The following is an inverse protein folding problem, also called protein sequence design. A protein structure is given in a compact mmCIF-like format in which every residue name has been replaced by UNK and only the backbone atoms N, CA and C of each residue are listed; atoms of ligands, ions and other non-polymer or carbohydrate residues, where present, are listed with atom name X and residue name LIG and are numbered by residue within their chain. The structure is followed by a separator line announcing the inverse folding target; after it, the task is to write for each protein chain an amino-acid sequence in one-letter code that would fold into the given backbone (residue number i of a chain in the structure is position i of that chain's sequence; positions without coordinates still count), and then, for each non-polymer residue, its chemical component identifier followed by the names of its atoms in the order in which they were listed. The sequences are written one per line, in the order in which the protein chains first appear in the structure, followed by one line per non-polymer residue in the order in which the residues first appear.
data_IF_720892020878
#
_entry.id   IF_720892020878
#
_cell.length_a   1.000
_cell.length_b   1.000
_cell.length_c   1.000
_cell.angle_alpha   90.00
_cell.angle_beta   90.00
_cell.angle_gamma   90.00
#
_symmetry.space_group_name_H-M   'P 1'
#
loop_
_entity.id
_entity.type
_entity.pdbx_description
1 polymer ?
#
# COMPACT_ATOMS: atom_id res chain seq x y z
N UNK A 1 9.95 17.33 -49.02
CA UNK A 1 10.08 16.56 -48.62
C UNK A 1 10.76 15.66 -47.56
N UNK A 2 11.57 16.71 -46.64
CA UNK A 2 12.49 16.15 -45.68
C UNK A 2 11.24 16.28 -44.45
N UNK A 3 10.29 17.02 -44.21
CA UNK A 3 9.99 17.41 -42.69
C UNK A 3 9.01 15.71 -42.21
N UNK A 4 8.37 15.31 -43.07
CA UNK A 4 7.39 14.12 -43.31
C UNK A 4 8.74 12.74 -42.77
N UNK A 5 9.91 12.98 -42.93
CA UNK A 5 10.63 12.12 -42.77
C UNK A 5 11.47 12.47 -41.35
N UNK A 6 11.53 13.55 -40.88
CA UNK A 6 11.99 14.12 -39.83
C UNK A 6 10.42 13.64 -39.00
N UNK A 7 9.46 13.67 -38.95
CA UNK A 7 8.51 13.46 -38.18
C UNK A 7 7.80 11.88 -37.99
N UNK A 8 8.33 11.05 -38.96
CA UNK A 8 8.09 9.57 -39.05
C UNK A 8 9.60 8.87 -38.56
N UNK A 9 10.81 9.76 -38.39
CA UNK A 9 11.87 9.27 -37.55
C UNK A 9 11.60 9.57 -35.77
N UNK A 10 11.01 10.96 -35.85
CA UNK A 10 10.52 11.21 -34.05
C UNK A 10 9.61 10.05 -33.78
N UNK A 11 8.87 9.86 -34.49
CA UNK A 11 7.51 8.69 -34.26
C UNK A 11 8.28 7.73 -33.98
N UNK A 12 9.02 7.35 -34.31
CA UNK A 12 9.45 5.73 -34.57
C UNK A 12 9.88 5.76 -33.21
N UNK A 13 11.02 6.79 -32.85
CA UNK A 13 11.87 6.69 -31.51
C UNK A 13 10.67 6.84 -30.26
N UNK A 14 10.00 7.79 -30.32
CA UNK A 14 8.84 7.76 -29.23
C UNK A 14 7.74 7.14 -28.83
N UNK A 15 7.29 6.68 -30.00
CA UNK A 15 6.37 5.79 -30.38
C UNK A 15 6.62 4.12 -28.91
N UNK A 16 8.04 3.76 -28.86
CA UNK A 16 8.13 2.15 -27.89
C UNK A 16 7.96 3.24 -26.46
N UNK A 17 8.12 4.65 -26.36
CA UNK A 17 8.36 5.00 -24.83
C UNK A 17 6.73 5.23 -24.81
N UNK A 18 5.56 5.32 -25.53
CA UNK A 18 4.13 5.98 -25.72
C UNK A 18 3.78 4.32 -25.17
N UNK A 19 3.92 3.39 -26.00
CA UNK A 19 3.35 2.22 -25.90
C UNK A 19 3.49 1.47 -24.97
N UNK A 20 3.94 1.55 -23.82
CA UNK A 20 4.85 1.02 -22.66
C UNK A 20 3.61 0.22 -21.38
N UNK A 21 2.56 0.88 -21.37
CA UNK A 21 1.31 0.83 -20.93
C UNK A 21 0.86 -0.53 -21.20
N UNK A 22 0.16 -1.27 -20.27
CA UNK A 22 0.09 -2.76 -20.38
C UNK A 22 -1.33 -2.64 -20.26
N UNK A 23 -2.67 -2.83 -21.11
CA UNK A 23 -3.65 -2.24 -21.44
C UNK A 23 -4.39 -2.54 -20.34
N UNK A 24 -4.43 -4.13 -19.67
CA UNK A 24 -5.36 -4.62 -18.76
C UNK A 24 -4.93 -4.03 -17.36
N UNK A 25 -3.86 -3.18 -17.18
CA UNK A 25 -3.62 -2.90 -15.98
C UNK A 25 -3.69 -1.24 -15.98
N UNK A 26 -4.08 -0.83 -17.25
CA UNK A 26 -4.18 0.55 -17.41
C UNK A 26 -5.32 0.80 -17.43
N UNK A 27 -6.17 -0.23 -17.85
CA UNK A 27 -7.96 0.07 -17.69
C UNK A 27 -8.45 -0.23 -16.29
N UNK A 28 -7.98 -1.10 -15.39
CA UNK A 28 -8.03 -1.11 -14.25
C UNK A 28 -7.63 -0.10 -13.29
N UNK A 29 -6.20 0.58 -13.52
CA UNK A 29 -6.32 1.70 -12.48
C UNK A 29 -6.95 2.92 -13.32
N UNK A 30 -7.03 3.19 -14.37
CA UNK A 30 -7.97 4.40 -14.52
C UNK A 30 -9.25 4.18 -14.18
N UNK A 31 -9.85 3.05 -14.14
CA UNK A 31 -11.59 2.99 -13.48
C UNK A 31 -11.08 3.28 -11.83
N UNK A 32 -10.42 2.69 -11.12
CA UNK A 32 -10.13 2.79 -10.09
C UNK A 32 -9.65 4.00 -9.71
N UNK A 33 -8.91 5.15 -10.26
CA UNK A 33 -8.53 6.42 -10.56
C UNK A 33 -10.20 7.08 -10.37
N UNK A 34 -11.02 6.92 -11.58
CA UNK A 34 -12.25 8.05 -11.27
C UNK A 34 -12.81 7.46 -10.75
N UNK A 35 -13.18 6.30 -10.12
CA UNK A 35 -13.77 6.01 -9.01
C UNK A 35 -13.20 6.46 -7.81
N UNK A 36 -12.02 7.16 -7.45
CA UNK A 36 -11.54 7.71 -6.82
C UNK A 36 -11.59 9.22 -6.75
N UNK A 37 -11.89 9.83 -7.99
CA UNK A 37 -12.43 10.99 -7.96
C UNK A 37 -13.59 11.53 -7.93
N UNK A 38 -14.15 10.48 -8.26
CA UNK A 38 -15.59 10.63 -8.29
C UNK A 38 -15.93 10.77 -6.56
N UNK A 39 -15.76 9.70 -5.87
CA UNK A 39 -15.87 9.79 -4.32
C UNK A 39 -15.46 10.80 -3.50
N UNK A 40 -14.02 11.27 -4.10
CA UNK A 40 -13.16 12.16 -3.16
C UNK A 40 -14.05 13.37 -3.21
N UNK A 41 -15.16 13.67 -5.15
CA UNK A 41 -15.53 15.00 -4.94
C UNK A 41 -16.63 15.09 -3.70
N UNK A 42 -17.15 14.16 -3.74
CA UNK A 42 -18.21 14.23 -2.71
C UNK A 42 -18.15 14.23 -1.03
N UNK A 43 -16.81 13.02 -1.02
CA UNK A 43 -15.92 13.58 0.14
C UNK A 43 -15.15 14.35 0.84
N UNK A 44 -14.89 15.00 -0.59
CA UNK A 44 -14.08 16.27 0.07
C UNK A 44 -14.31 17.68 -0.16
N UNK A 45 -16.20 17.79 -0.10
CA UNK A 45 -16.98 19.16 -0.54
C UNK A 45 -16.37 20.10 0.15
N UNK A 46 -15.78 19.71 1.54
CA UNK A 46 -15.88 20.96 2.66
C UNK A 46 -14.63 21.04 2.54
N UNK A 47 -13.39 20.32 2.22
CA UNK A 47 -12.07 20.63 2.29
C UNK A 47 -11.61 21.19 0.82
N UNK A 48 -11.61 22.58 0.63
CA UNK A 48 -11.33 23.03 -0.41
C UNK A 48 -9.47 22.64 -0.72
N UNK A 49 -9.41 22.92 -2.07
CA UNK A 49 -8.44 21.85 -2.54
C UNK A 49 -7.81 20.65 -2.46
N UNK A 50 -9.13 19.81 -2.19
CA UNK A 50 -8.38 18.35 -1.76
C UNK A 50 -8.43 17.52 -2.99
N UNK A 51 -9.82 17.88 -4.20
CA UNK A 51 -9.92 17.10 -5.37
C UNK A 51 -8.86 17.76 -6.16
N UNK A 52 -8.34 19.00 -6.56
CA UNK A 52 -7.21 19.53 -7.09
C UNK A 52 -6.15 18.65 -6.67
N UNK A 53 -5.62 18.75 -5.58
CA UNK A 53 -4.35 18.01 -4.58
C UNK A 53 -4.42 16.88 -5.57
N UNK A 54 -5.43 15.82 -5.53
CA UNK A 54 -5.93 14.49 -5.99
C UNK A 54 -5.54 14.34 -7.42
N UNK A 55 -6.13 15.46 -8.39
CA UNK A 55 -5.55 15.25 -9.60
C UNK A 55 -4.07 15.15 -9.73
N UNK A 56 -3.86 16.49 -8.88
CA UNK A 56 -2.10 16.75 -9.27
C UNK A 56 -1.21 15.24 -8.74
N UNK A 57 -1.78 14.86 -7.59
CA UNK A 57 -1.17 13.43 -7.12
C UNK A 57 -0.97 12.26 -8.22
N UNK A 58 -2.20 11.95 -8.79
CA UNK A 58 -2.45 11.39 -10.15
C UNK A 58 -1.87 11.55 -11.14
N UNK A 59 -1.69 12.71 -11.27
CA UNK A 59 -0.30 12.94 -12.33
C UNK A 59 0.90 12.96 -12.25
N UNK A 60 1.14 13.16 -10.71
CA UNK A 60 2.85 12.72 -10.08
C UNK A 60 3.11 10.96 -10.20
N UNK A 61 1.76 10.70 -9.79
CA UNK A 61 1.84 8.96 -9.70
C UNK A 61 1.97 8.32 -11.50
N UNK A 62 1.44 8.87 -12.48
CA UNK A 62 1.31 8.54 -13.92
C UNK A 62 2.66 9.00 -14.20
N UNK A 63 3.02 10.00 -13.84
CA UNK A 63 4.18 10.37 -14.60
C UNK A 63 5.42 9.43 -13.80
N UNK A 64 5.49 9.17 -12.74
CA UNK A 64 6.42 7.84 -12.03
C UNK A 64 6.59 6.65 -12.41
N UNK A 65 4.95 5.93 -12.84
CA UNK A 65 4.68 5.02 -13.32
C UNK A 65 5.05 5.10 -14.95
N UNK A 66 4.75 6.13 -15.44
CA UNK A 66 5.23 5.84 -16.99
C UNK A 66 7.07 5.71 -17.00
N UNK A 67 7.60 6.51 -16.09
CA UNK A 67 9.15 6.45 -16.27
C UNK A 67 9.69 5.50 -15.55
N UNK A 68 9.16 4.39 -14.34
CA UNK A 68 9.62 2.99 -14.09
C UNK A 68 9.22 2.02 -15.12
N UNK A 69 7.74 2.24 -15.94
CA UNK A 69 7.98 1.34 -17.32
C UNK A 69 8.46 1.69 -18.73
N UNK A 70 9.11 2.73 -17.94
CA UNK A 70 10.15 2.89 -19.49
C UNK A 70 11.64 2.16 -18.68
N UNK A 71 11.86 1.66 -17.29
CA UNK A 71 13.16 1.45 -16.98
C UNK A 71 13.27 -0.39 -17.10
N UNK A 72 14.08 -0.92 -17.69
CA UNK A 72 14.33 -2.04 -17.76
C UNK A 72 14.19 -2.87 -16.69
N UNK A 73 13.90 -4.03 -15.95
CA UNK A 73 14.65 -4.66 -14.83
C UNK A 73 15.71 -5.20 -14.41
N UNK A 74 16.70 -5.36 -15.44
CA UNK A 74 18.21 -5.14 -15.13
C UNK A 74 18.23 -4.00 -14.86
N UNK A 75 17.97 -2.85 -15.16
CA UNK A 75 18.62 -1.10 -14.35
C UNK A 75 17.84 -1.31 -13.33
N UNK A 76 16.55 -1.79 -13.07
CA UNK A 76 15.86 -1.93 -11.52
C UNK A 76 16.56 -2.68 -10.94
N UNK A 77 17.54 -3.44 -10.92
CA UNK A 77 18.27 -4.32 -10.46
C UNK A 77 19.55 -3.94 -9.93
N UNK A 78 20.36 -3.14 -10.30
CA UNK A 78 21.33 -2.07 -10.63
C UNK A 78 21.08 -1.76 -9.25
N UNK A 79 19.51 -0.64 -9.21
CA UNK A 79 19.39 0.73 -8.28
C UNK A 79 18.55 -0.47 -6.89
N UNK A 80 18.74 -1.96 -6.84
CA UNK A 80 18.11 -2.73 -5.47
C UNK A 80 18.73 -1.84 -4.48
N UNK A 81 20.47 -2.33 -4.02
CA UNK A 81 21.46 -1.70 -3.29
C UNK A 81 20.76 0.18 -3.03
N UNK A 82 21.77 0.77 -4.15
CA UNK A 82 21.13 2.48 -3.61
C UNK A 82 20.46 2.63 -3.24
N UNK A 83 19.06 1.96 -3.73
CA UNK A 83 17.77 2.89 -2.98
C UNK A 83 17.54 2.22 -1.69
N UNK A 84 17.94 1.37 -1.51
CA UNK A 84 17.70 0.40 0.29
C UNK A 84 18.76 1.12 1.41
N UNK A 85 19.68 1.61 1.00
CA UNK A 85 21.16 1.98 1.31
C UNK A 85 20.33 3.07 1.58
N UNK A 86 20.08 4.01 0.74
CA UNK A 86 19.74 5.72 0.57
C UNK A 86 18.22 5.55 1.75
N UNK A 87 17.20 4.58 1.31
CA UNK A 87 16.29 4.70 2.53
C UNK A 87 16.67 4.37 3.90
N UNK A 88 17.73 3.68 3.93
CA UNK A 88 17.78 3.44 5.48
C UNK A 88 18.66 4.42 6.37
N UNK A 89 19.95 5.27 5.60
CA UNK A 89 20.12 5.95 5.74
C UNK A 89 19.15 7.45 5.45
N UNK A 90 18.29 7.92 5.18
CA UNK A 90 16.76 8.46 5.78
C UNK A 90 16.36 8.16 6.45
N UNK A 91 15.75 6.78 6.77
CA UNK A 91 15.24 6.89 7.74
C UNK A 91 16.03 7.04 9.39
N UNK A 92 17.30 6.51 9.15
CA UNK A 92 18.22 7.65 10.15
C UNK A 92 18.31 8.71 10.60
N UNK A 93 18.00 9.56 9.50
CA UNK A 93 18.18 11.29 9.84
C UNK A 93 17.29 11.64 9.77
N UNK A 94 15.92 10.66 10.14
CA UNK A 94 14.66 11.02 9.85
C UNK A 94 14.29 11.08 12.00
N UNK A 95 15.44 10.37 12.47
CA UNK A 95 15.92 10.40 14.47
C UNK A 95 16.03 11.87 14.62
N UNK A 96 17.67 12.63 13.56
CA UNK A 96 18.49 13.41 14.40
C UNK A 96 17.85 14.93 14.07
N UNK A 97 16.85 14.69 12.48
CA UNK A 97 16.20 15.97 11.59
C UNK A 97 14.83 15.84 11.36
N UNK A 98 13.97 14.93 11.94
CA UNK A 98 12.80 14.63 11.61
C UNK A 98 11.89 15.73 11.95
N UNK A 99 11.27 16.18 11.33
CA UNK A 99 9.69 17.01 11.52
C UNK A 99 8.43 16.22 12.27
N UNK A 100 8.04 16.77 13.68
CA UNK A 100 7.14 15.86 14.25
C UNK A 100 5.71 16.30 13.77
N UNK A 101 4.89 15.41 13.16
CA UNK A 101 3.85 15.49 12.69
C UNK A 101 2.26 14.67 13.22
N UNK A 102 1.42 15.30 14.03
CA UNK A 102 0.40 14.16 14.38
C UNK A 102 1.37 13.71 15.62
N UNK A 103 1.79 13.69 16.56
CA UNK A 103 2.52 13.79 17.55
C UNK A 103 3.77 12.63 16.98
N UNK A 104 4.12 12.28 15.83
CA UNK A 104 5.06 11.32 15.23
C UNK A 104 6.12 11.96 14.24
N UNK A 105 7.28 11.72 14.86
CA UNK A 105 8.51 12.10 13.80
C UNK A 105 8.77 11.37 12.80
N UNK A 106 8.26 11.35 11.67
CA UNK A 106 8.62 10.57 10.27
C UNK A 106 8.96 11.24 9.12
N UNK A 107 8.71 12.77 8.72
CA UNK A 107 8.70 13.74 7.59
C UNK A 107 10.53 14.01 8.00
N UNK A 108 10.80 14.00 6.23
CA UNK A 108 12.24 14.84 6.31
C UNK A 108 11.67 15.96 5.39
N UNK A 109 12.12 17.60 6.12
CA UNK A 109 11.68 18.74 4.88
C UNK A 109 12.75 19.42 4.02
N UNK A 110 13.02 18.92 2.93
CA UNK A 110 13.56 19.08 2.28
C UNK A 110 13.72 20.34 1.32
N UNK A 111 13.60 21.60 1.39
CA UNK A 111 13.60 22.98 1.10
C UNK A 111 12.09 22.43 0.85
N UNK A 112 11.07 22.87 0.22
CA UNK A 112 9.66 22.77 -0.27
C UNK A 112 9.07 21.43 0.00
N UNK A 113 9.69 20.51 -0.12
CA UNK A 113 9.15 19.23 -0.59
C UNK A 113 9.35 18.37 1.28
N UNK A 114 8.58 17.29 1.55
CA UNK A 114 7.99 16.76 2.51
C UNK A 114 8.23 15.63 2.21
N UNK A 115 9.34 14.57 2.14
CA UNK A 115 9.71 13.38 2.05
C UNK A 115 9.37 12.39 3.82
N UNK A 116 8.59 11.06 3.45
CA UNK A 116 8.42 10.15 4.02
C UNK A 116 9.75 9.37 3.80
N UNK A 117 10.68 8.72 4.52
CA UNK A 117 11.64 7.67 3.73
C UNK A 117 11.18 6.58 4.01
N UNK A 118 10.23 6.20 5.17
CA UNK A 118 9.67 4.55 5.15
C UNK A 118 8.79 4.04 3.77
N UNK A 119 8.14 5.46 2.94
CA UNK A 119 7.21 4.95 1.84
C UNK A 119 8.61 4.75 0.61
N UNK A 120 9.50 4.97 0.41
CA UNK A 120 10.64 4.93 -0.26
C UNK A 120 11.26 3.47 -0.01
N UNK A 121 11.12 2.81 1.35
CA UNK A 121 11.26 1.15 1.69
C UNK A 121 10.27 0.66 1.64
N UNK A 122 8.74 0.82 1.41
CA UNK A 122 8.25 -0.41 0.71
C UNK A 122 8.45 -0.73 -0.56
N UNK A 123 9.61 0.15 -1.67
CA UNK A 123 9.61 -0.33 -2.26
C UNK A 123 11.12 -0.94 -2.58
N UNK A 124 11.85 0.06 -1.52
CA UNK A 124 13.62 -0.69 -1.81
C UNK A 124 13.75 -1.87 -1.13
N UNK A 125 12.85 -2.46 -0.13
CA UNK A 125 12.90 -4.05 0.73
C UNK A 125 12.85 -4.79 -0.24
N UNK A 126 11.50 -4.97 -0.63
CA UNK A 126 11.15 -6.15 -1.90
C UNK A 126 12.20 -5.55 -3.06
N UNK A 127 12.43 -4.76 -3.38
CA UNK A 127 13.86 -4.68 -4.55
C UNK A 127 15.25 -5.23 -4.22
N UNK A 128 15.75 -4.91 -2.72
CA UNK A 128 16.77 -5.32 -2.46
C UNK A 128 16.54 -6.66 -2.30
N UNK A 129 15.48 -7.72 -1.31
CA UNK A 129 15.28 -8.92 -1.08
C UNK A 129 15.34 -9.68 -2.76
N UNK A 130 14.88 -9.27 -3.56
CA UNK A 130 14.43 -10.41 -4.94
C UNK A 130 15.85 -9.99 -5.47
N UNK A 131 16.75 -8.63 -5.45
CA UNK A 131 17.78 -8.53 -5.93
C UNK A 131 19.07 -9.96 -5.47
N UNK A 132 19.00 -10.16 -3.46
CA UNK A 132 19.51 -10.85 -2.74
C UNK A 132 19.03 -12.02 -3.52
N UNK A 133 18.05 -12.61 -3.57
CA UNK A 133 17.65 -13.93 -3.96
C UNK A 133 18.07 -14.34 -5.27
N UNK A 134 18.06 -13.41 -6.23
CA UNK A 134 17.94 -13.30 -7.56
C UNK A 134 20.05 -13.52 -8.05
N UNK A 135 20.48 -13.48 -6.80
CA UNK A 135 22.18 -13.59 -6.99
C UNK A 135 22.40 -15.03 -6.77
N UNK A 136 21.69 -15.68 -5.99
CA UNK A 136 21.89 -16.81 -5.37
C UNK A 136 20.52 -18.02 -5.63
N UNK A 137 19.93 -17.44 -6.94
CA UNK A 137 19.21 -18.38 -7.50
C UNK A 137 19.21 -19.73 -7.71
N UNK A 138 20.78 -20.04 -7.94
CA UNK A 138 21.19 -21.61 -8.18
C UNK A 138 21.35 -22.55 -6.97
N UNK A 139 20.95 -21.96 -5.99
CA UNK A 139 21.62 -22.54 -4.94
C UNK A 139 21.18 -21.30 -3.42
N UNK A 140 19.85 -21.66 -3.20
CA UNK A 140 19.04 -20.87 -2.16
C UNK A 140 18.98 -21.79 -1.02
N UNK A 141 19.74 -21.09 0.62
CA UNK A 141 20.13 -22.06 1.42
C UNK A 141 19.44 -21.33 2.61
N UNK A 142 19.54 -22.28 3.73
CA UNK A 142 18.48 -21.64 4.85
C UNK A 142 19.27 -20.58 5.87
N UNK A 143 20.23 -20.03 5.68
CA UNK A 143 21.14 -19.04 5.74
C UNK A 143 21.13 -18.03 5.03
N UNK A 144 20.37 -17.89 3.77
CA UNK A 144 19.47 -17.16 3.09
C UNK A 144 18.52 -16.32 3.35
N UNK A 145 17.62 -17.33 4.00
CA UNK A 145 16.54 -16.34 4.48
C UNK A 145 17.05 -15.81 5.74
N UNK A 146 17.93 -15.93 6.47
CA UNK A 146 18.11 -15.67 8.16
C UNK A 146 18.75 -14.29 7.35
N UNK A 147 19.60 -14.22 6.44
CA UNK A 147 19.91 -12.66 5.87
C UNK A 147 18.84 -12.27 5.33
N UNK A 148 18.09 -12.44 4.58
CA UNK A 148 16.97 -11.66 3.97
C UNK A 148 16.19 -11.09 5.51
N UNK A 149 15.89 -11.99 6.35
CA UNK A 149 14.86 -11.47 7.72
C UNK A 149 15.74 -10.32 8.30
N UNK A 150 16.88 -10.60 8.37
CA UNK A 150 18.11 -9.00 8.59
C UNK A 150 17.57 -8.10 7.81
N UNK A 151 17.62 -8.29 7.06
CA UNK A 151 17.51 -7.20 5.74
C UNK A 151 16.16 -6.35 6.10
N UNK A 152 15.21 -7.41 6.15
CA UNK A 152 13.76 -6.93 6.28
C UNK A 152 13.68 -6.43 8.14
N UNK A 153 13.96 -7.42 8.69
CA UNK A 153 13.93 -6.41 10.61
C UNK A 153 14.53 -4.88 10.64
N UNK A 154 15.67 -4.79 9.72
CA UNK A 154 16.50 -3.74 10.02
C UNK A 154 15.64 -2.33 10.02
N UNK A 155 15.18 -2.43 8.01
CA UNK A 155 14.20 -0.93 8.11
C UNK A 155 12.69 -1.08 8.93
N UNK A 156 12.23 -2.50 9.52
CA UNK A 156 10.95 -2.45 10.47
C UNK A 156 11.37 -1.61 11.63
N UNK A 157 12.11 -2.31 12.48
CA UNK A 157 12.23 -1.62 13.77
C UNK A 157 13.14 -0.08 13.39
N UNK A 158 13.65 0.22 12.75
CA UNK A 158 13.38 1.52 12.38
C UNK A 158 12.38 2.41 12.48
N UNK A 159 11.37 1.72 11.24
CA UNK A 159 10.10 2.39 11.28
C UNK A 159 8.78 2.51 12.63
N UNK A 160 8.92 1.17 13.34
CA UNK A 160 8.34 1.04 14.36
C UNK A 160 9.03 1.83 15.09
N UNK A 161 10.10 2.23 15.50
CA UNK A 161 10.67 2.94 16.22
C UNK A 161 9.88 4.62 16.44
N UNK A 162 9.82 4.70 14.78
CA UNK A 162 8.68 5.83 14.43
C UNK A 162 7.03 6.17 14.46
N UNK A 163 6.40 5.27 15.50
CA UNK A 163 5.87 5.00 15.77
C UNK A 163 4.44 4.91 14.42
N UNK A 164 5.18 4.19 13.82
CA UNK A 164 4.36 4.24 12.26
C UNK A 164 3.80 2.69 12.10
N UNK A 165 3.03 2.39 12.66
CA UNK A 165 2.66 0.65 12.63
C UNK A 165 1.88 0.48 11.32
N UNK A 166 1.24 1.45 10.76
CA UNK A 166 0.79 1.50 9.23
C UNK A 166 2.04 0.70 8.60
N UNK A 167 2.68 1.76 7.82
CA UNK A 167 3.92 1.35 7.19
C UNK A 167 4.92 0.02 7.52
N UNK A 168 5.77 0.27 8.68
CA UNK A 168 6.21 -1.03 9.38
C UNK A 168 5.27 -2.18 8.76
N UNK A 169 3.88 -2.62 8.93
CA UNK A 169 3.29 -3.88 8.46
C UNK A 169 3.53 -4.07 6.98
N UNK A 170 3.09 -2.44 6.20
CA UNK A 170 3.13 -2.55 4.57
C UNK A 170 5.16 -3.37 4.50
N UNK A 171 5.71 -2.80 5.36
CA UNK A 171 7.58 -3.11 4.38
C UNK A 171 7.43 -4.52 5.13
N UNK A 172 7.08 -5.05 6.34
CA UNK A 172 7.05 -6.41 6.62
C UNK A 172 6.36 -7.25 5.58
N UNK A 173 5.12 -7.49 5.26
CA UNK A 173 4.71 -7.73 3.93
C UNK A 173 4.98 -7.38 2.78
N UNK A 174 5.70 -6.51 2.25
CA UNK A 174 6.50 -6.32 1.13
C UNK A 174 7.87 -7.36 0.78
N UNK A 175 8.59 -7.13 2.39
CA UNK A 175 9.95 -8.53 2.15
C UNK A 175 9.18 -9.91 2.47
N UNK A 176 8.04 -10.05 3.20
CA UNK A 176 7.60 -11.37 3.52
C UNK A 176 7.41 -11.95 2.17
N UNK A 177 6.88 -11.47 1.05
CA UNK A 177 6.28 -12.24 -0.40
C UNK A 177 7.34 -11.79 -0.98
N UNK A 178 8.64 -11.49 -0.75
CA UNK A 178 9.98 -11.92 -1.56
C UNK A 178 10.31 -13.35 -1.32
N UNK A 179 10.45 -13.09 0.72
CA UNK A 179 11.16 -14.24 1.16
C UNK A 179 10.18 -15.62 0.68
N UNK A 180 8.83 -15.26 0.62
CA UNK A 180 7.95 -16.47 0.23
C UNK A 180 7.91 -17.03 -1.04
N UNK A 181 8.03 -16.30 -2.06
CA UNK A 181 8.20 -16.95 -3.26
C UNK A 181 9.72 -17.10 -3.62
N UNK A 182 10.39 -16.83 -2.83
CA UNK A 182 11.74 -17.15 -3.00
C UNK A 182 12.24 -18.86 -2.44
N UNK A 183 10.68 -19.43 -2.14
CA UNK A 183 10.73 -20.78 -1.63
C UNK A 183 10.79 -21.13 0.06
N UNK A 184 10.01 -20.35 0.96
CA UNK A 184 10.46 -20.19 2.41
C UNK A 184 9.17 -21.35 2.17
N UNK A 185 9.81 -22.46 2.95
CA UNK A 185 9.05 -23.82 3.94
C UNK A 185 7.90 -23.40 4.23
N UNK A 186 6.76 -24.15 3.82
CA UNK A 186 5.30 -24.11 4.69
C UNK A 186 5.92 -24.79 5.90
N UNK A 187 6.35 -25.65 6.26
CA UNK A 187 6.86 -26.19 8.00
C UNK A 187 7.51 -24.88 8.43
N UNK A 188 7.61 -23.94 8.15
CA UNK A 188 8.18 -22.60 9.03
C UNK A 188 6.95 -21.54 9.06
N UNK A 189 6.12 -21.55 8.15
CA UNK A 189 5.18 -20.48 7.63
C UNK A 189 3.92 -21.33 8.58
N UNK A 190 3.23 -22.21 8.53
CA UNK A 190 2.67 -22.90 9.36
C UNK A 190 2.24 -22.59 10.75
N UNK A 191 3.49 -23.03 11.78
CA UNK A 191 3.29 -22.86 12.97
C UNK A 191 3.39 -21.68 13.27
N UNK A 192 4.06 -20.49 12.80
CA UNK A 192 3.99 -18.76 12.82
C UNK A 192 2.52 -18.53 13.01
N UNK A 193 1.65 -19.08 11.39
CA UNK A 193 0.58 -18.75 11.20
C UNK A 193 -0.63 -19.00 12.39
N UNK A 194 -0.49 -20.84 12.80
CA UNK A 194 -1.15 -21.11 14.01
C UNK A 194 -0.81 -20.31 15.25
N UNK A 195 0.27 -19.95 15.45
CA UNK A 195 0.79 -19.14 16.35
C UNK A 195 -0.23 -17.94 16.74
N UNK A 196 -0.27 -17.16 15.31
CA UNK A 196 -0.89 -15.85 15.36
C UNK A 196 -2.18 -15.99 15.85
N UNK A 197 -2.71 -17.13 15.14
CA UNK A 197 -4.59 -17.36 15.09
C UNK A 197 -4.61 -17.43 16.79
N UNK A 198 -3.76 -18.45 17.16
CA UNK A 198 -3.98 -18.98 18.52
C UNK A 198 -4.04 -17.40 20.00
N UNK A 199 -2.65 -16.69 19.42
CA UNK A 199 -2.74 -15.53 19.90
C UNK A 199 -3.78 -14.53 20.04
N UNK A 200 -4.03 -14.02 18.65
CA UNK A 200 -5.84 -13.50 18.50
C UNK A 200 -6.71 -13.74 19.16
N UNK A 201 -7.06 -15.13 19.32
CA UNK A 201 -8.38 -16.13 20.25
C UNK A 201 -7.63 -15.34 21.44
N UNK A 202 -6.84 -15.67 21.98
CA UNK A 202 -5.98 -15.35 23.43
C UNK A 202 -6.64 -13.79 23.98
N UNK A 203 -6.11 -13.32 22.93
CA UNK A 203 -6.51 -11.37 22.96
C UNK A 203 -7.78 -11.08 22.93
N UNK A 204 -8.37 -11.85 22.32
CA UNK A 204 -10.25 -11.47 22.40
C UNK A 204 -11.01 -12.35 23.49
N UNK A 205 -10.67 -13.68 23.67
CA UNK A 205 -11.25 -14.00 25.35
C UNK A 205 -10.27 -13.31 26.07
N UNK A 206 -9.56 -12.70 26.00
CA UNK A 206 -9.09 -12.10 27.34
C UNK A 206 -9.07 -10.66 27.49
N UNK A 207 -9.89 -10.25 26.84
CA UNK A 207 -9.94 -8.71 26.21
C UNK A 207 -10.14 -7.89 27.35
N UNK A 208 -11.66 -8.00 28.31
CA UNK A 208 -11.74 -7.57 29.37
C UNK A 208 -11.10 -7.32 30.15
N UNK A 209 -10.15 -7.91 30.19
CA UNK A 209 -8.92 -8.06 31.16
C UNK A 209 -7.60 -7.26 31.22
N UNK A 210 -7.45 -8.03 30.05
CA UNK A 210 -6.03 -7.21 29.21
C UNK A 210 -6.12 -5.75 29.15
N UNK A 211 -7.36 -5.22 28.74
CA UNK A 211 -7.58 -4.08 28.49
C UNK A 211 -7.64 -2.42 29.50
N UNK A 212 -8.03 -3.09 30.43
CA UNK A 212 -7.88 -2.31 32.03
C UNK A 212 -6.59 -1.70 31.86
N UNK A 213 -7.36 -0.33 32.19
CA UNK A 213 -6.47 0.71 32.38
C UNK A 213 -5.07 0.64 33.08
N UNK A 214 -5.04 -0.01 34.31
CA UNK A 214 -3.75 -0.66 34.69
C UNK A 214 -2.49 -1.33 34.34
N UNK A 215 -3.39 -2.05 33.59
CA UNK A 215 -2.63 -3.28 32.82
C UNK A 215 -1.27 -2.43 31.98
N UNK A 216 -0.38 -2.99 32.16
CA UNK A 216 0.66 -2.48 31.40
C UNK A 216 1.31 -3.57 30.52
N UNK A 217 1.25 -3.57 28.89
CA UNK A 217 1.54 -4.55 28.17
C UNK A 217 3.24 -4.59 27.49
N UNK A 218 3.75 -5.33 28.41
CA UNK A 218 5.30 -5.62 28.32
C UNK A 218 5.62 -5.54 26.70
N UNK A 219 6.76 -4.63 26.62
CA UNK A 219 7.09 -4.09 25.27
C UNK A 219 6.23 -3.43 23.97
N UNK A 220 5.01 -3.42 24.71
CA UNK A 220 4.28 -2.38 24.02
C UNK A 220 4.07 -0.92 24.40
N UNK A 221 4.11 0.19 23.35
CA UNK A 221 3.55 1.17 23.78
C UNK A 221 2.03 1.54 23.65
N UNK A 222 1.71 2.92 25.10
CA UNK A 222 0.55 2.94 25.04
C UNK A 222 -0.66 3.20 24.21
N UNK A 223 -0.79 3.81 22.86
CA UNK A 223 -1.51 3.70 22.12
C UNK A 223 -1.11 2.46 20.98
N UNK A 224 -0.05 1.46 21.10
CA UNK A 224 -0.78 0.13 20.64
C UNK A 224 -1.66 -0.52 21.39
N UNK A 225 -1.74 -0.95 22.58
CA UNK A 225 -2.54 -1.26 23.13
C UNK A 225 -3.77 -0.59 23.44
N UNK A 226 -4.11 0.57 23.33
CA UNK A 226 -5.54 1.28 23.41
C UNK A 226 -5.88 1.00 21.54
N UNK A 227 -4.90 0.85 20.58
CA UNK A 227 -5.70 0.47 19.35
C UNK A 227 -6.28 -0.77 18.88
N UNK A 228 -5.56 -1.61 20.05
CA UNK A 228 -6.33 -2.62 20.34
C UNK A 228 -7.47 -3.22 21.22
N UNK A 229 -7.25 -2.58 21.77
CA UNK A 229 -8.41 -2.29 22.99
C UNK A 229 -9.87 -2.14 22.24
N UNK A 230 -9.40 -0.24 21.49
CA UNK A 230 -10.67 -0.02 20.90
C UNK A 230 -10.97 -0.85 19.39
N UNK A 231 -10.51 -1.83 19.19
CA UNK A 231 -11.14 -2.89 18.46
C UNK A 231 -11.66 -3.90 18.81
N UNK A 232 -11.58 -4.82 20.21
CA UNK A 232 -12.13 -5.27 21.14
C UNK A 232 -13.66 -4.62 21.49
N UNK A 233 -13.56 -4.01 22.07
CA UNK A 233 -14.16 -2.40 21.69
C UNK A 233 -14.18 -1.09 22.24
N UNK A 234 -14.89 -0.79 20.78
CA UNK A 234 -15.09 0.66 20.55
C UNK A 234 -15.98 1.50 21.20
N UNK A 235 -17.00 0.91 21.97
CA UNK A 235 -17.80 1.68 22.74
C UNK A 235 -17.15 2.20 23.86
N UNK A 236 -16.01 1.69 24.47
CA UNK A 236 -15.09 2.40 25.89
C UNK A 236 -14.95 3.64 25.35
N UNK A 237 -14.53 4.12 24.19
CA UNK A 237 -14.24 5.19 24.05
C UNK A 237 -15.03 5.70 23.09
N UNK A 238 -15.84 6.30 23.13
CA UNK A 238 -17.02 5.89 21.46
C UNK A 238 -16.89 7.79 21.12
N UNK A 239 -16.32 8.98 22.03
CA UNK A 239 -16.44 10.08 20.86
C UNK A 239 -15.11 10.31 21.39
N UNK A 240 -13.57 9.39 21.30
CA UNK A 240 -12.27 9.69 20.84
C UNK A 240 -11.62 8.65 20.07
N UNK A 241 -11.29 7.47 19.97
CA UNK A 241 -10.49 6.78 19.08
C UNK A 241 -12.00 5.89 18.47
N UNK A 242 -12.81 5.05 19.56
CA UNK A 242 -13.99 4.34 18.97
C UNK A 242 -14.66 4.63 17.81
N UNK A 243 -14.56 6.29 18.22
CA UNK A 243 -15.24 7.03 17.16
C UNK A 243 -15.47 6.95 15.49
N UNK A 244 -13.82 6.72 15.37
CA UNK A 244 -14.03 6.42 13.55
C UNK A 244 -15.21 4.73 13.27
N UNK A 245 -14.25 4.27 13.80
CA UNK A 245 -14.75 2.83 13.77
C UNK A 245 -16.74 2.50 13.69
N UNK A 246 -17.07 3.20 14.72
CA UNK A 246 -18.73 3.49 14.84
C UNK A 246 -18.86 4.25 13.88
N UNK A 247 -18.67 5.22 13.68
CA UNK A 247 -18.95 6.08 12.16
C UNK A 247 -18.70 5.46 11.32
N UNK A 248 -17.82 4.21 10.89
CA UNK A 248 -17.59 4.02 9.25
C UNK A 248 -18.33 2.77 9.26
N UNK A 249 -18.53 2.15 10.52
CA UNK A 249 -19.67 1.01 10.29
C UNK A 249 -20.98 1.15 10.20
N UNK A 250 -21.33 2.27 10.93
CA UNK A 250 -22.80 2.88 10.55
C UNK A 250 -23.04 3.59 9.17
N UNK A 251 -22.07 4.11 8.79
CA UNK A 251 -22.11 4.69 7.32
C UNK A 251 -21.88 3.29 6.26
N UNK A 252 -21.28 2.65 6.25
CA UNK A 252 -21.47 1.07 5.65
C UNK A 252 -22.51 0.45 5.54
N UNK A 253 -22.92 0.55 7.00
CA UNK A 253 -24.50 -0.37 7.16
C UNK A 253 -25.08 0.25 6.94
N UNK A 254 -25.55 1.58 6.45
CA UNK A 254 -26.30 2.53 5.97
C UNK A 254 -26.57 2.69 4.84
N UNK A 255 -25.63 2.66 3.94
CA UNK A 255 -25.82 2.32 2.54
C UNK A 255 -26.53 1.44 1.78
N UNK A 256 -26.84 0.02 2.34
CA UNK A 256 -27.97 -0.80 1.97
C UNK A 256 -27.39 -1.61 0.88
N UNK A 257 -27.97 -1.74 -0.25
CA UNK A 257 -28.09 -2.75 -1.06
C UNK A 257 -27.38 -1.83 -2.34
N UNK A 258 -28.13 -0.37 -2.28
CA UNK A 258 -27.83 0.00 -3.83
C UNK A 258 -27.36 1.68 -3.33
N UNK A 259 -27.33 1.76 -1.89
CA UNK A 259 -26.57 2.82 -1.26
C UNK A 259 -27.59 4.18 -1.32
N UNK A 260 -27.29 5.32 -0.53
CA UNK A 260 -27.92 6.30 -0.55
C UNK A 260 -28.17 7.39 -1.80
N UNK A 261 -27.23 6.98 -2.72
CA UNK A 261 -27.06 7.82 -3.84
C UNK A 261 -26.03 8.86 -3.64
N UNK A 262 -25.50 9.03 -5.05
CA UNK A 262 -24.23 10.32 -5.07
C UNK A 262 -24.40 11.43 -4.41
N UNK A 263 -23.50 12.00 -3.38
CA UNK A 263 -23.39 13.37 -2.68
C UNK A 263 -24.49 13.17 -1.36
N UNK A 264 -25.40 11.88 -1.26
CA UNK A 264 -26.57 12.15 -0.15
C UNK A 264 -26.24 11.00 0.63
N UNK A 265 -24.53 10.82 0.96
CA UNK A 265 -24.57 10.56 2.64
C UNK A 265 -23.85 11.15 4.21
N UNK A 266 -25.29 10.82 4.57
CA UNK A 266 -25.53 11.53 5.83
C UNK A 266 -24.32 11.89 6.40
N UNK A 267 -23.07 10.58 6.99
CA UNK A 267 -22.45 10.44 7.99
C UNK A 267 -21.70 11.61 7.10
N UNK A 268 -20.97 11.50 5.75
CA UNK A 268 -20.37 11.78 4.82
C UNK A 268 -20.51 13.41 5.84
N UNK A 269 -21.38 14.11 5.42
CA UNK A 269 -22.26 15.74 5.07
C UNK A 269 -22.47 16.32 6.70
N UNK A 270 -22.34 15.60 7.71
CA UNK A 270 -23.01 15.73 8.84
C UNK A 270 -21.61 16.19 9.69
N UNK A 271 -20.17 15.23 8.84
CA UNK A 271 -18.76 15.66 9.04
C UNK A 271 -18.50 14.54 11.03
N UNK A 272 -19.33 13.71 10.47
CA UNK A 272 -19.21 12.23 11.59
C UNK A 272 -18.12 11.33 11.18
N UNK A 273 -17.47 11.69 9.86
CA UNK A 273 -16.56 11.04 9.56
C UNK A 273 -14.86 11.99 9.55
N UNK A 274 -13.84 11.81 10.31
CA UNK A 274 -12.75 13.21 10.05
C UNK A 274 -12.04 12.61 9.02
N UNK A 275 -11.78 11.52 9.09
CA UNK A 275 -10.60 11.40 7.69
C UNK A 275 -11.28 10.83 6.22
N UNK A 276 -12.51 11.23 6.28
CA UNK A 276 -13.38 10.67 5.13
C UNK A 276 -12.68 10.89 3.93
N UNK A 277 -12.01 11.37 3.27
CA UNK A 277 -11.00 11.65 2.30
C UNK A 277 -9.86 10.71 2.24
N UNK A 278 -9.29 10.39 3.45
CA UNK A 278 -8.07 9.69 3.41
C UNK A 278 -8.51 8.10 4.07
N UNK A 279 -8.05 7.69 5.27
CA UNK A 279 -8.39 6.47 5.39
C UNK A 279 -9.60 5.86 5.47
N UNK A 280 -10.72 6.55 5.55
CA UNK A 280 -12.26 6.16 5.53
C UNK A 280 -13.46 6.47 4.56
N UNK A 281 -12.12 7.04 3.05
CA UNK A 281 -12.55 6.72 1.91
C UNK A 281 -13.83 5.70 1.48
N UNK A 282 -13.48 4.59 1.90
CA UNK A 282 -14.29 3.55 1.28
C UNK A 282 -15.79 3.90 2.03
N UNK A 283 -15.61 4.03 3.38
CA UNK A 283 -16.58 4.21 4.42
C UNK A 283 -18.13 5.20 3.57
N UNK A 284 -17.33 6.61 2.96
CA UNK A 284 -18.22 7.28 1.82
C UNK A 284 -18.85 6.59 0.41
N UNK A 285 -17.63 5.84 -0.01
CA UNK A 285 -18.06 5.11 -1.00
C UNK A 285 -19.06 3.94 -0.74
N UNK A 286 -19.60 3.29 0.45
CA UNK A 286 -19.92 2.42 0.20
C UNK A 286 -21.46 2.75 1.60
N UNK A 287 -21.53 3.80 1.58
CA UNK A 287 -22.74 4.76 2.17
C UNK A 287 -23.30 4.97 0.74
N UNK A 288 -22.43 5.68 -0.31
CA UNK A 288 -22.88 6.44 -1.68
C UNK A 288 -23.46 5.55 -2.99
N UNK A 289 -22.70 4.49 -2.31
CA UNK A 289 -23.06 3.57 -3.95
C UNK A 289 -23.85 1.45 -3.14
N UNK A 290 -23.55 1.73 -1.42
CA UNK A 290 -24.04 0.50 -1.21
C UNK A 290 -23.05 -0.77 -1.23
N UNK A 291 -23.70 -1.84 -1.07
CA UNK A 291 -23.29 -2.97 -1.52
C UNK A 291 -23.13 -3.36 -2.81
N UNK A 292 -23.76 -3.06 -3.79
CA UNK A 292 -23.41 -3.22 -5.12
C UNK A 292 -22.28 -2.65 -5.50
N UNK A 293 -22.01 -1.24 -5.38
CA UNK A 293 -20.68 -0.56 -5.13
C UNK A 293 -19.82 -1.19 -4.63
N UNK A 294 -19.67 -1.58 -3.80
CA UNK A 294 -18.52 -2.43 -2.62
C UNK A 294 -17.88 -3.55 -3.87
N UNK A 295 -18.92 -4.28 -4.42
CA UNK A 295 -19.02 -6.27 -5.02
C UNK A 295 -17.86 -5.07 -5.98
N UNK A 296 -18.46 -4.20 -7.00
CA UNK A 296 -17.82 -3.51 -8.42
C UNK A 296 -16.56 -3.28 -7.90
N UNK A 297 -16.16 -2.62 -7.27
CA UNK A 297 -14.92 -2.29 -6.15
C UNK A 297 -13.67 -3.55 -5.72
N UNK A 298 -14.29 -4.27 -5.10
CA UNK A 298 -14.11 -5.87 -4.44
C UNK A 298 -13.52 -6.61 -5.94
N UNK A 299 -14.16 -6.73 -7.21
CA UNK A 299 -13.92 -6.66 -8.65
C UNK A 299 -12.71 -6.14 -9.37
N UNK A 300 -12.60 -4.84 -8.84
CA UNK A 300 -11.55 -4.08 -9.51
C UNK A 300 -10.38 -4.36 -8.85
N UNK A 301 -10.35 -4.55 -7.75
CA UNK A 301 -9.17 -4.90 -7.09
C UNK A 301 -8.77 -6.10 -7.01
N UNK A 302 -9.74 -7.47 -7.40
CA UNK A 302 -9.29 -8.67 -7.72
C UNK A 302 -8.94 -8.63 -9.01
N UNK A 303 -8.55 -7.81 -9.99
CA UNK A 303 -8.74 -7.60 -11.32
C UNK A 303 -7.04 -7.43 -11.28
N UNK A 304 -6.49 -6.15 -10.53
CA UNK A 304 -5.68 -5.77 -10.62
C UNK A 304 -4.53 -6.58 -9.68
N UNK A 305 -5.05 -7.59 -8.77
CA UNK A 305 -4.28 -8.53 -8.36
C UNK A 305 -4.14 -9.78 -8.91
N UNK A 306 -5.00 -10.30 -9.76
CA UNK A 306 -4.96 -11.23 -10.50
C UNK A 306 -4.47 -10.91 -11.84
N UNK A 307 -4.45 -9.62 -12.49
CA UNK A 307 -3.36 -9.11 -13.21
C UNK A 307 -1.86 -9.13 -12.97
N UNK A 308 -1.55 -8.54 -12.09
CA UNK A 308 -0.22 -8.06 -11.22
C UNK A 308 0.44 -9.70 -11.40
N UNK A 309 -0.29 -10.83 -10.58
CA UNK A 309 0.27 -12.02 -10.39
C UNK A 309 0.36 -13.20 -11.82
N UNK A 310 -0.25 -12.63 -12.63
CA UNK A 310 -0.10 -13.14 -14.09
C UNK A 310 1.00 -12.71 -14.26
N UNK A 311 1.47 -11.04 -14.39
CA UNK A 311 2.71 -10.85 -14.82
C UNK A 311 3.67 -11.21 -13.84
N UNK A 312 3.65 -11.22 -12.78
CA UNK A 312 4.53 -12.37 -12.06
C UNK A 312 4.93 -13.24 -12.44
N UNK A 313 3.93 -14.55 -12.64
CA UNK A 313 4.50 -16.33 -13.38
C UNK A 313 4.67 -15.47 -14.74
N UNK A 314 4.29 -15.17 -15.50
CA UNK A 314 5.39 -14.52 -17.07
C UNK A 314 6.20 -13.96 -16.78
N UNK A 315 7.12 -13.39 -15.99
CA UNK A 315 8.45 -12.77 -15.86
C UNK A 315 9.19 -13.90 -16.72
N UNK A 316 10.21 -13.05 -17.01
CA UNK A 316 11.43 -13.72 -17.66
C UNK A 316 12.83 -14.16 -16.62
N UNK A 317 12.81 -13.26 -15.70
CA UNK A 317 13.76 -13.59 -14.90
C UNK A 317 13.08 -13.70 -13.41
N UNK A 318 14.17 -14.45 -12.61
CA UNK A 318 13.67 -14.86 -11.02
C UNK A 318 13.49 -13.60 -10.17
N UNK A 319 14.50 -12.37 -10.18
CA UNK A 319 14.10 -11.17 -9.73
C UNK A 319 13.07 -10.57 -10.13
N UNK A 320 12.95 -10.69 -11.53
CA UNK A 320 11.16 -10.06 -12.13
C UNK A 320 10.25 -10.69 -11.08
N UNK A 321 10.17 -11.83 -11.20
CA UNK A 321 9.23 -12.55 -10.58
C UNK A 321 9.01 -11.98 -9.00
N UNK A 322 9.93 -12.28 -8.35
CA UNK A 322 9.73 -12.28 -7.01
C UNK A 322 9.33 -10.34 -6.55
N UNK A 323 10.03 -9.86 -7.61
CA UNK A 323 10.08 -8.79 -7.67
C UNK A 323 8.14 -7.94 -7.58
N UNK A 324 7.87 -8.57 -9.62
CA UNK A 324 5.69 -8.43 -9.30
C UNK A 324 5.46 -9.43 -8.17
N UNK A 325 5.49 -10.21 -8.24
CA UNK A 325 4.43 -10.77 -6.49
C UNK A 325 4.71 -10.30 -5.61
N UNK A 326 5.58 -9.70 -5.24
CA UNK A 326 5.68 -8.85 -3.99
C UNK A 326 4.99 -7.74 -4.17
N UNK A 327 4.80 -6.45 -4.84
CA UNK A 327 4.10 -5.15 -5.66
C UNK A 327 2.90 -5.67 -5.36
N UNK A 328 2.20 -7.12 -5.90
CA UNK A 328 1.26 -6.90 -6.49
C UNK A 328 0.44 -7.39 -5.43
N UNK A 329 1.29 -8.52 -4.14
CA UNK A 329 0.39 -8.57 -3.03
C UNK A 329 0.89 -7.20 -1.62
N UNK A 330 1.39 -6.71 -2.03
CA UNK A 330 1.28 -5.00 -1.55
C UNK A 330 0.07 -4.06 -1.78
N UNK A 331 -0.52 -4.32 -2.39
CA UNK A 331 -1.58 -3.70 -3.11
C UNK A 331 -2.90 -4.87 -2.75
N UNK A 332 -2.43 -6.06 -2.66
CA UNK A 332 -3.41 -7.03 -1.82
C UNK A 332 -3.61 -6.19 -0.58
N UNK A 333 -2.66 -6.34 0.55
CA UNK A 333 -2.62 -5.63 1.50
C UNK A 333 -3.39 -4.62 2.03
N UNK A 334 -2.58 -3.39 1.19
CA UNK A 334 -3.23 -2.35 1.38
C UNK A 334 -4.84 -2.10 1.38
N UNK A 335 -5.58 -2.53 0.29
CA UNK A 335 -7.10 -2.91 -0.18
C UNK A 335 -7.15 -4.01 1.46
N UNK A 336 -6.79 -4.92 1.43
CA UNK A 336 -7.42 -5.60 2.43
C UNK A 336 -7.28 -4.94 3.84
N UNK A 337 -6.09 -4.43 4.59
CA UNK A 337 -5.97 -3.28 5.60
C UNK A 337 -6.78 -2.12 5.79
N UNK A 338 -6.61 -1.90 4.89
CA UNK A 338 -7.76 -0.58 4.74
C UNK A 338 -9.94 -1.41 4.74
N UNK A 339 -10.00 -1.52 4.01
CA UNK A 339 -11.44 -2.71 4.03
C UNK A 339 -11.36 -3.09 5.88
N UNK A 340 -10.59 -3.64 6.15
CA UNK A 340 -10.96 -4.51 7.53
C UNK A 340 -10.72 -3.44 8.34
N UNK A 341 -10.04 -2.50 8.28
CA UNK A 341 -9.82 -1.31 9.24
C UNK A 341 -11.15 -0.34 9.15
N UNK A 342 -11.98 -0.52 7.93
CA UNK A 342 -13.31 0.46 8.00
C UNK A 342 -14.38 -0.49 8.65
N UNK A 343 -14.61 -1.57 8.34
CA UNK A 343 -15.35 -2.68 8.46
C UNK A 343 -15.11 -3.10 9.75
N UNK A 344 -14.33 -2.37 10.71
CA UNK A 344 -14.17 -2.73 11.99
C UNK A 344 -13.50 -4.09 12.41
N UNK A 345 -13.18 -4.74 11.29
CA UNK A 345 -12.31 -6.38 11.82
C UNK A 345 -11.33 -6.08 12.00
N UNK A 346 -10.22 -4.93 11.39
CA UNK A 346 -8.62 -4.54 12.12
C UNK A 346 -8.30 -3.38 12.69
N UNK A 347 -7.39 -3.22 13.44
CA UNK A 347 -7.57 -2.00 14.27
C UNK A 347 -7.09 -0.81 13.19
N UNK A 348 -7.70 0.08 13.47
CA UNK A 348 -7.47 1.45 12.97
C UNK A 348 -5.99 1.64 12.99
N UNK A 349 -4.66 1.73 11.72
CA UNK A 349 -3.61 1.99 12.06
C UNK A 349 -2.96 3.02 10.47
N UNK A 350 -3.67 3.51 9.57
CA UNK A 350 -4.12 4.31 9.26
C UNK A 350 -3.15 3.82 7.72
N UNK A 351 -3.30 3.27 6.95
CA UNK A 351 -3.12 2.42 5.73
C UNK A 351 -4.22 3.22 5.03
N UNK A 352 -3.69 3.52 3.37
CA UNK A 352 -4.79 4.31 2.83
C UNK A 352 -5.41 3.09 1.40
N UNK A 353 -6.57 3.58 1.34
CA UNK A 353 -6.91 2.58 0.19
C UNK A 353 -6.11 2.78 -1.57
N UNK A 354 -5.90 1.86 -1.90
CA UNK A 354 -5.21 1.89 -3.06
C UNK A 354 -5.63 2.46 -4.22
N UNK A 355 -5.48 3.41 -4.90
CA UNK A 355 -5.41 4.16 -5.79
C UNK A 355 -6.51 5.21 -5.84
N UNK A 356 -7.24 5.01 -4.44
CA UNK A 356 -8.80 5.76 -4.04
C UNK A 356 -8.64 6.50 -3.07
N UNK A 357 -7.87 6.55 -1.55
CA UNK A 357 -7.81 7.35 -0.81
C UNK A 357 -6.92 8.60 -1.21
N UNK A 358 -7.57 9.87 -0.64
CA UNK A 358 -6.21 10.92 -0.88
C UNK A 358 -5.11 10.86 -0.34
N UNK A 359 -3.84 10.96 -1.03
CA UNK A 359 -2.68 10.90 -0.52
C UNK A 359 -1.32 10.87 -1.33
N UNK A 360 -0.10 12.24 -1.45
CA UNK A 360 0.93 12.42 -2.51
C UNK A 360 1.29 11.40 -2.27
N UNK A 361 2.24 11.04 -1.05
CA UNK A 361 3.02 10.03 -1.49
C UNK A 361 2.91 8.74 -1.72
N UNK A 362 2.30 8.37 -1.10
CA UNK A 362 1.39 7.31 -1.01
C UNK A 362 0.86 6.57 -2.24
N UNK A 363 0.17 7.56 -3.28
CA UNK A 363 -0.02 7.25 -4.71
C UNK A 363 0.64 7.42 -5.44
N UNK A 364 2.16 8.04 -5.11
CA UNK A 364 3.36 7.90 -5.83
C UNK A 364 4.36 6.92 -5.84
N UNK A 365 4.18 6.18 -4.83
CA UNK A 365 4.47 4.73 -4.48
C UNK A 365 3.95 3.80 -4.87
N UNK A 366 2.66 3.66 -4.73
CA UNK A 366 1.47 3.11 -5.65
C UNK A 366 1.80 3.01 -7.23
N UNK A 367 1.82 3.90 -8.01
CA UNK A 367 2.15 3.88 -9.19
C UNK A 367 3.56 3.93 -9.54
N UNK A 368 4.72 4.01 -8.74
CA UNK A 368 6.26 3.28 -8.98
C UNK A 368 5.68 2.27 -8.92
N UNK A 369 5.41 1.40 -7.75
CA UNK A 369 5.05 -0.32 -7.85
C UNK A 369 3.75 -0.74 -9.23
N UNK A 370 3.18 0.11 -9.66
CA UNK A 370 2.20 0.13 -11.11
C UNK A 370 3.29 -0.01 -11.98
N UNK A 371 4.74 1.10 -12.57
CA UNK A 371 4.83 1.28 -13.13
C UNK A 371 6.38 0.03 -13.56
N UNK A 372 6.48 -0.65 -12.58
CA UNK A 372 7.56 -1.68 -12.22
C UNK A 372 6.98 -3.07 -12.93
N UNK A 373 5.57 -3.13 -12.34
CA UNK A 373 4.83 -4.45 -13.06
C UNK A 373 4.79 -3.92 -14.61
N UNK A 374 4.33 -2.93 -15.57
CA UNK A 374 4.11 -2.67 -16.21
C UNK A 374 5.55 -2.83 -17.05
N UNK A 375 7.22 -2.30 -16.65
CA UNK A 375 8.12 -2.95 -16.92
C UNK A 375 8.67 -4.28 -17.14
N UNK A 376 8.22 -4.67 -15.89
CA UNK A 376 8.00 -6.71 -15.98
C UNK A 376 7.36 -7.15 -17.56
N UNK A 377 6.21 -6.45 -17.19
CA UNK A 377 5.40 -7.51 -18.41
C UNK A 377 5.86 -7.09 -19.86
N UNK A 378 6.53 -5.79 -20.23
CA UNK A 378 7.01 -5.22 -21.47
C UNK A 378 8.04 -6.10 -21.59
N UNK A 379 9.29 -6.57 -20.75
CA UNK A 379 10.41 -7.30 -21.10
C UNK A 379 10.32 -9.11 -20.71
N UNK A 380 8.95 -9.36 -20.69
CA UNK A 380 8.49 -10.90 -20.43
C UNK A 380 9.37 -11.36 -21.99
N UNK A 381 9.75 -12.57 -21.71
CA UNK A 381 9.98 -13.72 -22.71
C UNK A 381 8.90 -14.02 -24.09
N UNK A 382 9.14 -13.52 -24.80
CA UNK A 382 7.98 -13.51 -26.01
C UNK A 382 8.87 -15.25 -26.26
N UNK A 383 7.77 -16.11 -25.38
CA UNK A 383 8.20 -17.88 -25.74
C UNK A 383 7.66 -18.19 -27.09
N UNK A 384 8.58 -18.48 -27.73
CA UNK A 384 8.61 -19.21 -29.40
C UNK A 384 8.00 -20.35 -28.82
N UNK A 385 6.91 -20.78 -28.83
CA UNK A 385 5.87 -22.06 -29.13
C UNK A 385 6.71 -22.48 -30.42
#
# INVERSE_FOLDING_TARGET
MNQDKLLIRAWRRVRPHLLVFDPALSIILALLATTSLITLYSAGIDFPGRFEGQVRNFIAAFFMMWLLANLSPQKLQRFAVPVYTIGLVLLFAVFAAGTVKNGARRWLTVGPMQIQPSELLKIGVPLMLAWYFHKREARVRFVDFVVAALLLVVPVGLIAKQPDLGTALLVVAAGFYVIYFAGLSWKLILPALVAGVIGAAALIYSGDRICQPDVQWPGMHGYQKERICTLLDPTTDPLGRGFHTIQSAIAVGSGGLTGKGYMQGTQTHLDFIPERTTDFILAVFAEEFGFVGIIVLLLLYCALIFRGLLIAANASSYFSRLLAGSITLIFFTYAFVNMGMVSGILPVVGVPLPFMSYGGTALVTLGIGAGILMSVQRHKKLVQT
#
